data_IF_044223471192
#
_entry.id   IF_044223471192
#
_cell.length_a   1.000
_cell.length_b   1.000
_cell.length_c   1.000
_cell.angle_alpha   90.00
_cell.angle_beta   90.00
_cell.angle_gamma   90.00
#
_symmetry.space_group_name_H-M   'P 1'
#
loop_
_entity.id
_entity.type
_entity.pdbx_description
1 polymer ?
#
# COMPACT_ATOMS: atom_id res chain seq x y z
N UNK A 1 7.09 -3.41 -1.13
CA UNK A 1 5.98 -4.15 -0.71
C UNK A 1 4.45 -3.47 -0.59
N UNK A 2 3.44 -3.55 -1.22
CA UNK A 2 2.54 -2.80 -0.94
C UNK A 2 1.68 -4.39 -0.15
N UNK A 3 0.92 -3.69 0.83
CA UNK A 3 -0.15 -4.73 2.04
C UNK A 3 -1.41 -3.69 1.75
N UNK A 4 -2.41 -4.86 1.11
CA UNK A 4 -3.97 -4.50 1.29
C UNK A 4 -4.33 -5.34 2.43
N UNK A 5 -4.87 -4.29 3.55
CA UNK A 5 -6.09 -4.72 4.31
C UNK A 5 -7.34 -4.21 4.57
N UNK A 6 -7.77 -5.17 4.58
CA UNK A 6 -9.54 -5.07 4.65
C UNK A 6 -9.83 -5.53 6.25
N UNK A 7 -10.69 -4.37 6.05
CA UNK A 7 -11.20 -4.82 7.98
C UNK A 7 -12.73 -5.00 7.87
N UNK A 8 -13.33 -5.89 9.12
CA UNK A 8 -14.46 -6.40 8.53
C UNK A 8 -14.81 -6.30 10.46
N UNK A 9 -16.33 -6.04 10.72
CA UNK A 9 -16.89 -5.82 11.80
C UNK A 9 -18.04 -6.45 11.80
N UNK A 10 -18.12 -7.74 12.83
CA UNK A 10 -19.06 -8.07 13.02
C UNK A 10 -20.09 -8.26 14.49
N UNK A 11 -21.17 -7.85 14.59
CA UNK A 11 -21.69 -8.30 15.82
C UNK A 11 -22.80 -9.46 16.16
N UNK A 12 -21.51 -10.10 17.12
CA UNK A 12 -22.12 -11.29 17.35
C UNK A 12 -23.86 -11.70 17.80
N UNK A 13 -24.31 -11.44 18.26
CA UNK A 13 -25.55 -11.30 18.44
C UNK A 13 -26.72 -10.92 17.31
N UNK A 14 -26.17 -10.62 16.11
CA UNK A 14 -27.04 -10.36 14.58
C UNK A 14 -26.63 -11.01 13.79
N UNK A 15 -27.79 -11.85 12.94
CA UNK A 15 -27.70 -12.66 12.08
C UNK A 15 -27.13 -11.93 10.69
N UNK A 16 -26.50 -11.23 10.38
CA UNK A 16 -25.94 -10.29 9.78
C UNK A 16 -24.53 -10.49 9.16
N UNK A 17 -24.12 -11.62 9.56
CA UNK A 17 -22.59 -11.80 9.49
C UNK A 17 -21.26 -10.65 9.25
N UNK A 18 -20.24 -10.78 8.78
CA UNK A 18 -19.33 -9.66 8.91
C UNK A 18 -19.55 -8.75 8.07
N UNK A 19 -19.40 -7.45 8.46
CA UNK A 19 -19.27 -5.94 7.62
C UNK A 19 -18.09 -5.64 7.11
N UNK A 20 -17.95 -5.48 6.08
CA UNK A 20 -17.37 -4.39 5.52
C UNK A 20 -16.39 -3.16 6.35
N UNK A 21 -15.82 -2.69 7.14
CA UNK A 21 -15.60 -1.40 7.89
C UNK A 21 -14.59 -0.30 7.26
N UNK A 22 -13.18 -1.22 6.65
CA UNK A 22 -12.44 0.19 6.01
C UNK A 22 -11.61 -1.30 5.02
N UNK A 23 -11.07 -0.41 4.12
CA UNK A 23 -9.72 -0.98 3.34
C UNK A 23 -8.76 0.10 3.59
N UNK A 24 -7.53 -0.59 3.72
CA UNK A 24 -6.32 0.46 2.76
C UNK A 24 -5.10 0.11 2.71
N UNK A 25 -4.06 0.30 1.73
CA UNK A 25 -2.97 -0.17 1.97
C UNK A 25 -1.60 0.26 2.12
N UNK A 26 -0.81 -0.17 2.49
CA UNK A 26 0.95 0.06 2.95
C UNK A 26 1.71 -0.16 2.39
N UNK A 27 2.85 0.91 2.39
CA UNK A 27 3.75 0.48 1.77
C UNK A 27 4.99 -0.14 2.39
N UNK A 28 6.03 -1.29 2.75
CA UNK A 28 6.49 -1.69 3.20
C UNK A 28 7.62 -1.91 2.71
N UNK A 29 8.62 -1.74 3.55
CA UNK A 29 10.17 -1.92 3.20
C UNK A 29 11.16 -3.04 4.30
N UNK A 30 11.18 -3.92 3.54
CA UNK A 30 11.95 -4.81 4.23
C UNK A 30 13.59 -4.43 4.23
N UNK A 31 14.31 -4.56 5.71
CA UNK A 31 15.64 -4.29 6.40
C UNK A 31 16.25 -5.44 6.72
N UNK A 32 17.72 -5.33 6.24
CA UNK A 32 18.14 -6.11 7.03
C UNK A 32 18.72 -6.04 8.01
N UNK A 33 19.62 -6.76 8.71
CA UNK A 33 20.44 -6.47 10.23
C UNK A 33 20.89 -5.13 10.63
N UNK A 34 21.57 -4.45 9.43
CA UNK A 34 21.87 -3.39 9.59
C UNK A 34 21.00 -2.10 9.37
N UNK A 35 19.82 -2.51 8.83
CA UNK A 35 18.81 -1.81 9.05
C UNK A 35 18.59 -1.28 7.25
N UNK A 36 19.44 -1.30 6.60
CA UNK A 36 19.46 -1.12 4.89
C UNK A 36 18.08 -2.36 4.18
N UNK A 37 17.63 -1.49 3.25
CA UNK A 37 16.44 -1.92 2.59
C UNK A 37 17.36 -3.22 1.35
N UNK A 38 16.39 -4.25 2.06
CA UNK A 38 16.87 -5.71 1.21
C UNK A 38 15.57 -6.06 0.19
N UNK A 39 15.87 -6.55 -0.88
CA UNK A 39 14.98 -7.07 -2.06
C UNK A 39 14.13 -8.25 -1.41
N UNK A 40 13.23 -8.13 -1.52
CA UNK A 40 11.97 -9.23 -1.10
C UNK A 40 11.70 -10.05 -2.57
N UNK A 41 11.18 -11.19 -2.10
CA UNK A 41 10.43 -11.92 -3.59
C UNK A 41 9.08 -11.39 -4.31
N UNK A 42 9.57 -11.32 -5.73
CA UNK A 42 8.02 -11.05 -6.37
C UNK A 42 6.95 -11.83 -5.38
N UNK A 43 5.56 -11.20 -6.06
CA UNK A 43 4.32 -12.16 -5.93
C UNK A 43 3.99 -13.13 -6.92
N UNK A 44 4.19 -14.09 -6.78
CA UNK A 44 3.21 -14.92 -8.16
C UNK A 44 1.67 -14.64 -7.53
N UNK A 45 1.03 -14.85 -9.46
CA UNK A 45 -0.27 -13.96 -9.04
C UNK A 45 -1.03 -15.43 -9.87
N UNK A 46 -1.93 -16.34 -9.13
CA UNK A 46 -2.45 -17.30 -10.03
C UNK A 46 -4.03 -17.01 -10.73
N UNK A 47 -4.73 -15.88 -10.02
CA UNK A 47 -5.92 -15.55 -10.22
C UNK A 47 -6.02 -14.33 -10.72
N UNK A 48 -7.15 -14.25 -11.94
CA UNK A 48 -7.29 -12.81 -12.32
C UNK A 48 -7.45 -11.60 -11.55
N UNK A 49 -8.46 -11.94 -10.63
CA UNK A 49 -8.82 -11.02 -9.20
C UNK A 49 -7.40 -10.63 -8.72
N UNK A 50 -6.43 -11.49 -8.43
CA UNK A 50 -4.80 -10.86 -7.94
C UNK A 50 -4.65 -10.16 -9.19
N UNK A 51 -3.95 -10.86 -10.41
CA UNK A 51 -3.85 -9.76 -11.30
C UNK A 51 -4.28 -8.03 -11.56
N UNK A 52 -5.40 -7.97 -11.40
CA UNK A 52 -6.37 -6.44 -11.44
C UNK A 52 -5.44 -6.20 -9.87
N UNK A 53 -5.39 -6.84 -9.03
CA UNK A 53 -5.17 -5.88 -7.71
C UNK A 53 -3.92 -5.42 -7.49
N UNK A 54 -3.45 -6.23 -8.59
CA UNK A 54 -1.22 -6.07 -8.53
C UNK A 54 -1.15 -4.65 -9.23
N UNK A 55 -1.91 -4.83 -10.65
CA UNK A 55 -2.14 -3.76 -11.64
C UNK A 55 -2.62 -2.59 -10.97
N UNK A 56 -4.02 -2.59 -10.31
CA UNK A 56 -4.40 -1.52 -9.34
C UNK A 56 -3.34 -0.70 -8.36
N UNK A 57 -2.37 -1.89 -7.78
CA UNK A 57 -1.22 -1.41 -7.05
C UNK A 57 -0.42 -0.39 -7.42
N UNK A 58 0.18 -1.25 -8.80
CA UNK A 58 1.17 -0.62 -9.54
C UNK A 58 1.16 1.11 -9.64
N UNK A 59 -0.11 1.60 -10.25
CA UNK A 59 -1.28 2.67 -10.35
C UNK A 59 -0.82 3.42 -8.99
N UNK A 60 -1.28 2.66 -8.07
CA UNK A 60 -0.67 4.01 -6.51
C UNK A 60 0.30 4.04 -6.58
N UNK A 61 1.39 3.08 -6.97
CA UNK A 61 2.80 3.11 -6.29
C UNK A 61 3.41 4.66 -7.74
N UNK A 62 2.82 4.82 -8.22
CA UNK A 62 3.18 5.33 -9.21
C UNK A 62 2.66 6.65 -9.15
N UNK A 63 2.04 6.89 -9.01
CA UNK A 63 0.95 8.00 -7.93
C UNK A 63 1.62 8.51 -6.40
N UNK A 64 2.36 7.36 -5.79
CA UNK A 64 2.91 8.18 -4.63
C UNK A 64 4.47 8.65 -4.79
N UNK A 65 4.77 7.81 -6.28
CA UNK A 65 6.28 8.53 -6.13
C UNK A 65 6.05 10.03 -6.70
N UNK A 66 4.95 10.20 -7.78
CA UNK A 66 4.58 11.68 -8.30
C UNK A 66 4.39 12.45 -6.75
N UNK A 67 3.69 12.11 -6.20
CA UNK A 67 3.54 13.14 -4.98
C UNK A 67 4.75 13.55 -4.09
N UNK A 68 5.39 12.01 -4.09
CA UNK A 68 6.55 12.37 -3.38
C UNK A 68 7.47 13.51 -4.15
N UNK A 69 7.98 13.13 -4.90
CA UNK A 69 8.51 14.20 -5.89
C UNK A 69 8.25 15.68 -5.79
N UNK A 70 6.54 15.88 -6.09
CA UNK A 70 5.76 17.40 -5.87
C UNK A 70 6.45 17.84 -4.57
N UNK A 71 6.18 17.09 -3.28
CA UNK A 71 6.84 17.20 -2.31
C UNK A 71 7.43 17.92 -1.81
N UNK A 72 8.80 17.02 -2.93
CA UNK A 72 10.27 17.90 -2.15
C UNK A 72 10.83 18.50 -3.02
N UNK A 73 10.05 18.90 -4.16
CA UNK A 73 9.75 20.23 -5.38
C UNK A 73 9.24 21.48 -4.26
N UNK A 74 8.38 21.58 -3.85
CA UNK A 74 8.01 22.39 -2.93
C UNK A 74 8.67 23.02 -1.99
N UNK A 75 9.08 22.03 -1.29
CA UNK A 75 10.32 22.01 -0.13
C UNK A 75 11.11 22.73 -0.41
N UNK A 76 11.72 22.32 -1.65
CA UNK A 76 13.44 22.97 -1.96
C UNK A 76 12.72 24.53 -2.73
N UNK A 77 11.74 24.82 -2.79
CA UNK A 77 11.12 26.21 -3.33
C UNK A 77 11.10 27.36 -2.05
N UNK A 78 10.86 26.25 -0.77
CA UNK A 78 10.37 27.25 0.65
C UNK A 78 11.90 27.82 1.39
N UNK A 79 12.80 26.57 0.74
CA UNK A 79 14.17 27.03 1.47
C UNK A 79 15.08 27.42 0.96
N UNK A 80 15.00 27.88 -0.11
CA UNK A 80 15.54 28.78 -1.36
C UNK A 80 15.23 30.21 -1.17
N UNK A 81 14.15 30.84 -0.31
CA UNK A 81 14.16 32.06 -0.30
C UNK A 81 14.03 32.39 1.01
#
# INVERSE_FOLDING_TARGET
MEVAVNVEVEVLEADQGPQHALSAYFTMVALDRNGRPMAVPPLELETEEEKAAFEAAKKRHELYHQRKKQREEAAARVIGK
#
